data_IF_814756448336
#
_entry.id   IF_814756448336
#
_cell.length_a   1.000
_cell.length_b   1.000
_cell.length_c   1.000
_cell.angle_alpha   90.00
_cell.angle_beta   90.00
_cell.angle_gamma   90.00
#
_symmetry.space_group_name_H-M   'P 1'
#
loop_
_entity.id
_entity.type
_entity.pdbx_description
1 polymer ?
#
# COMPACT_ATOMS: atom_id res chain seq x y z
N UNK A 1 -57.92 -10.17 -23.64
CA UNK A 1 -58.64 -10.98 -22.66
C UNK A 1 -58.60 -10.21 -21.76
N UNK A 2 -59.20 -9.44 -21.04
CA UNK A 2 -59.97 -8.73 -19.56
C UNK A 2 -59.09 -9.44 -18.64
N UNK A 3 -59.16 -7.78 -17.56
CA UNK A 3 -59.99 -7.53 -16.73
C UNK A 3 -60.07 -7.69 -15.62
N UNK A 4 -59.81 -7.53 -14.54
CA UNK A 4 -60.64 -6.27 -13.38
C UNK A 4 -60.08 -6.29 -12.07
N UNK A 5 -58.86 -5.50 -11.37
CA UNK A 5 -59.39 -4.52 -10.54
C UNK A 5 -60.24 -4.55 -9.04
N UNK A 6 -59.83 -3.59 -8.04
CA UNK A 6 -60.28 -3.17 -7.37
C UNK A 6 -59.61 -2.67 -6.41
N UNK A 7 -58.10 -1.39 -6.24
CA UNK A 7 -59.77 0.04 -5.73
C UNK A 7 -59.19 -0.26 -3.71
N UNK A 8 -58.64 0.61 -3.17
CA UNK A 8 -58.33 2.07 -3.20
C UNK A 8 -58.77 3.16 -2.02
N UNK A 9 -58.43 4.57 -1.88
CA UNK A 9 -58.16 5.20 -1.22
C UNK A 9 -56.87 5.92 -0.76
N UNK A 10 -56.38 7.04 -0.99
CA UNK A 10 -56.69 8.39 -0.93
C UNK A 10 -56.25 9.31 0.62
N UNK A 11 -55.65 10.10 0.33
CA UNK A 11 -55.83 11.38 -0.12
C UNK A 11 -54.40 11.96 -0.14
N UNK A 12 -53.79 13.20 -1.11
CA UNK A 12 -52.63 13.78 -0.61
C UNK A 12 -53.08 15.55 -0.40
N UNK A 13 -51.98 16.00 0.08
CA UNK A 13 -52.31 17.63 -0.42
C UNK A 13 -51.23 18.48 1.27
N UNK A 14 -50.22 18.85 0.40
CA UNK A 14 -50.10 20.76 0.07
C UNK A 14 -48.95 20.91 0.26
N UNK A 15 -48.58 21.80 -1.12
CA UNK A 15 -47.49 22.50 -1.45
C UNK A 15 -48.17 23.89 -0.65
N UNK A 16 -47.22 24.75 -0.23
CA UNK A 16 -47.08 26.43 -0.14
C UNK A 16 -46.15 26.92 0.04
N UNK A 17 -45.81 28.14 -1.52
CA UNK A 17 -45.45 28.60 -1.87
C UNK A 17 -44.61 29.61 -1.34
N UNK A 18 -43.72 30.44 -2.03
CA UNK A 18 -42.30 31.74 -1.91
C UNK A 18 -43.60 32.83 -1.59
N UNK A 19 -43.14 33.96 -0.60
CA UNK A 19 -43.51 35.13 -1.29
C UNK A 19 -42.03 36.15 -0.63
N UNK A 20 -41.80 36.63 -1.58
CA UNK A 20 -40.55 38.32 -1.69
C UNK A 20 -41.42 39.34 -0.84
N UNK A 21 -40.92 40.02 0.25
CA UNK A 21 -40.90 41.08 0.76
C UNK A 21 -39.59 41.95 0.55
N UNK A 22 -39.06 42.95 -0.05
CA UNK A 22 -38.11 43.93 0.35
C UNK A 22 -38.59 44.80 0.71
N UNK A 23 -37.69 45.78 1.34
CA UNK A 23 -37.44 46.86 1.44
C UNK A 23 -38.01 47.79 2.14
N UNK A 24 -37.89 48.32 3.46
CA UNK A 24 -38.13 49.79 3.96
C UNK A 24 -36.72 50.25 4.83
N UNK A 25 -36.24 50.97 4.17
CA UNK A 25 -35.58 52.47 4.47
C UNK A 25 -36.28 53.12 5.61
N UNK A 26 -35.59 53.58 6.90
CA UNK A 26 -36.27 54.72 7.63
C UNK A 26 -35.40 55.11 8.56
N UNK A 27 -34.58 56.25 8.24
CA UNK A 27 -33.41 56.64 9.64
C UNK A 27 -34.51 57.72 10.50
N UNK A 28 -34.17 57.82 11.20
CA UNK A 28 -33.89 59.23 11.93
C UNK A 28 -33.81 59.02 13.66
N UNK A 29 -32.37 60.54 14.29
CA UNK A 29 -32.04 60.78 15.36
C UNK A 29 -31.32 59.70 16.19
N UNK A 30 -30.18 60.45 16.43
CA UNK A 30 -28.98 60.17 17.58
C UNK A 30 -29.76 60.57 19.21
N UNK A 31 -29.53 60.22 20.17
CA UNK A 31 -28.74 61.10 20.89
C UNK A 31 -27.07 60.17 21.45
N UNK A 32 -26.03 61.11 21.62
CA UNK A 32 -24.73 60.53 22.10
C UNK A 32 -25.21 59.96 23.64
N UNK A 33 -24.92 58.87 23.66
CA UNK A 33 -24.18 58.54 25.11
C UNK A 33 -23.44 57.21 24.81
N UNK A 34 -22.51 57.31 25.21
CA UNK A 34 -21.52 56.25 25.52
C UNK A 34 -20.67 55.71 24.46
N UNK A 35 -19.72 56.89 24.48
CA UNK A 35 -18.44 57.03 23.14
C UNK A 35 -17.70 55.78 24.65
N UNK A 36 -17.30 54.87 24.25
CA UNK A 36 -16.61 53.77 25.31
C UNK A 36 -15.02 54.74 25.37
N UNK A 37 -14.85 55.29 26.92
CA UNK A 37 -13.52 55.75 27.22
C UNK A 37 -12.10 54.90 27.28
N UNK A 38 -11.20 55.10 26.87
CA UNK A 38 -10.08 54.45 27.03
C UNK A 38 -9.44 53.41 27.14
N UNK A 39 -9.29 52.73 26.17
CA UNK A 39 -7.94 51.17 26.31
C UNK A 39 -7.91 50.98 28.10
N UNK A 40 -8.75 50.43 28.31
CA UNK A 40 -8.34 49.60 29.60
C UNK A 40 -7.37 48.37 29.18
N UNK A 41 -6.36 48.63 29.47
CA UNK A 41 -5.16 46.58 29.18
C UNK A 41 -5.75 45.85 30.10
N UNK A 42 -6.86 45.02 29.58
CA UNK A 42 -7.13 43.92 30.21
C UNK A 42 -6.44 42.73 29.99
N UNK A 43 -5.64 42.97 31.19
CA UNK A 43 -5.16 41.75 31.15
C UNK A 43 -4.52 40.84 30.40
N UNK A 44 -4.46 40.08 29.44
CA UNK A 44 -4.25 38.82 29.11
C UNK A 44 -4.03 37.65 29.68
N UNK A 45 -4.97 37.50 30.97
CA UNK A 45 -4.88 35.97 31.63
C UNK A 45 -4.43 35.59 31.10
N UNK A 46 -3.29 34.89 31.17
CA UNK A 46 -3.05 33.91 31.16
C UNK A 46 -3.89 32.40 30.77
N UNK A 47 -4.59 31.47 30.17
CA UNK A 47 -5.30 30.62 30.70
C UNK A 47 -4.77 29.70 31.28
N UNK A 48 -5.17 29.63 32.78
CA UNK A 48 -5.01 29.04 33.88
C UNK A 48 -4.63 27.30 33.26
N UNK A 49 -4.13 26.77 33.85
CA UNK A 49 -3.55 25.57 34.03
C UNK A 49 -4.59 24.37 34.04
N UNK A 50 -5.42 24.56 34.29
CA UNK A 50 -7.07 23.70 34.48
C UNK A 50 -7.86 24.28 32.35
N UNK A 51 -7.70 25.26 31.85
CA UNK A 51 -8.35 25.73 30.44
C UNK A 51 -7.23 25.14 29.32
N UNK A 52 -5.26 25.36 29.92
CA UNK A 52 -4.56 24.47 28.79
C UNK A 52 -4.75 23.68 29.27
N UNK A 53 -5.02 22.25 29.63
CA UNK A 53 -5.36 20.81 30.05
C UNK A 53 -6.31 20.74 29.50
N UNK A 54 -7.79 21.70 29.57
CA UNK A 54 -8.76 21.07 28.58
C UNK A 54 -8.50 21.84 27.22
N UNK A 55 -8.20 22.59 26.95
CA UNK A 55 -7.41 22.43 25.79
C UNK A 55 -6.71 21.63 25.15
N UNK A 56 -5.81 21.25 25.77
CA UNK A 56 -5.04 19.91 25.40
C UNK A 56 -5.66 18.52 25.03
N UNK A 57 -6.48 18.70 26.11
CA UNK A 57 -7.50 17.44 26.07
C UNK A 57 -8.19 17.64 24.96
N UNK A 58 -8.62 18.75 24.28
CA UNK A 58 -9.70 18.59 22.65
C UNK A 58 -8.53 18.71 21.70
N UNK A 59 -7.81 19.33 21.56
CA UNK A 59 -6.98 19.01 20.70
C UNK A 59 -6.41 17.40 20.58
N UNK A 60 -5.98 16.99 21.56
CA UNK A 60 -5.75 15.45 21.49
C UNK A 60 -6.64 14.62 21.06
N UNK A 61 -7.82 14.87 21.56
CA UNK A 61 -9.15 14.00 20.90
C UNK A 61 -9.46 14.82 19.58
N UNK A 62 -9.05 16.12 19.24
CA UNK A 62 -9.22 16.51 17.62
C UNK A 62 -8.77 15.76 16.90
N UNK A 63 -7.23 15.14 17.44
CA UNK A 63 -6.38 14.53 16.52
C UNK A 63 -6.84 12.83 16.66
N UNK A 64 -7.29 12.17 17.70
CA UNK A 64 -7.67 10.65 17.76
C UNK A 64 -9.11 10.85 16.51
N UNK A 65 -9.83 11.73 16.57
CA UNK A 65 -11.10 11.48 15.24
C UNK A 65 -10.33 11.56 13.96
N UNK A 66 -9.43 12.18 13.70
CA UNK A 66 -8.67 11.73 12.69
C UNK A 66 -8.21 10.47 11.83
N UNK A 67 -7.64 10.07 12.94
CA UNK A 67 -7.03 8.53 13.23
C UNK A 67 -8.03 7.46 12.65
N UNK A 68 -9.24 8.01 13.52
CA UNK A 68 -10.43 7.01 13.02
C UNK A 68 -10.88 6.79 11.26
N UNK A 69 -10.52 7.79 10.57
CA UNK A 69 -10.29 7.66 8.99
C UNK A 69 -9.11 6.77 8.45
N UNK A 70 -7.88 6.63 8.94
CA UNK A 70 -7.33 5.49 8.31
C UNK A 70 -7.42 4.64 8.04
N UNK A 71 -7.02 4.05 6.75
CA UNK A 71 -7.60 2.37 6.60
C UNK A 71 -6.12 1.84 7.27
N UNK A 72 -6.66 0.84 8.14
CA UNK A 72 -5.66 -0.04 8.84
C UNK A 72 -4.64 -0.84 7.60
N UNK A 73 -3.50 -0.82 8.94
CA UNK A 73 -1.95 -1.38 8.16
C UNK A 73 -2.26 -2.51 7.48
N UNK A 74 -3.40 -3.80 8.16
CA UNK A 74 -4.03 -4.58 7.92
C UNK A 74 -4.68 -4.97 6.88
N UNK A 75 -5.84 -3.66 6.45
CA UNK A 75 -6.65 -3.67 5.24
C UNK A 75 -5.69 -3.63 3.95
N UNK A 76 -4.82 -2.83 4.07
CA UNK A 76 -3.76 -2.66 3.08
C UNK A 76 -3.34 -3.87 2.51
N UNK A 77 -2.17 -4.10 3.48
CA UNK A 77 -1.70 -5.45 3.76
C UNK A 77 -2.20 -6.80 3.11
N UNK A 78 -3.71 -6.89 3.40
CA UNK A 78 -4.32 -8.08 2.89
C UNK A 78 -4.80 -7.81 1.90
N UNK A 79 -5.40 -6.77 1.13
CA UNK A 79 -5.35 -6.47 0.21
C UNK A 79 -4.30 -6.86 -1.21
N UNK A 80 -3.48 -6.47 -0.55
CA UNK A 80 -1.81 -6.63 -1.28
C UNK A 80 -1.34 -8.24 -1.55
N UNK A 81 -1.78 -9.15 -0.41
CA UNK A 81 -1.86 -10.23 0.09
C UNK A 81 -2.68 -11.36 -0.53
N UNK A 82 -4.02 -10.60 -0.90
CA UNK A 82 -5.15 -10.74 -2.43
C UNK A 82 -5.19 -11.11 -3.76
N UNK A 83 -4.35 -9.90 -3.93
CA UNK A 83 -3.86 -9.62 -5.29
C UNK A 83 -2.99 -10.40 -5.82
N UNK A 84 -1.89 -10.88 -4.53
CA UNK A 84 -0.95 -12.04 -5.24
C UNK A 84 -1.91 -13.68 -5.29
N UNK A 85 -2.35 -13.58 -4.30
CA UNK A 85 -3.39 -14.75 -4.25
C UNK A 85 -4.33 -15.17 -5.83
N UNK A 86 -5.06 -14.03 -5.65
CA UNK A 86 -5.59 -14.02 -6.94
C UNK A 86 -4.52 -14.62 -8.37
N UNK A 87 -3.65 -13.62 -8.58
CA UNK A 87 -2.65 -13.93 -9.65
C UNK A 87 -2.21 -15.63 -9.53
N UNK A 88 -1.74 -15.33 -8.57
CA UNK A 88 -1.29 -17.28 -7.99
C UNK A 88 -2.39 -18.37 -8.68
N UNK A 89 -3.54 -18.00 -8.32
CA UNK A 89 -4.74 -19.07 -8.36
C UNK A 89 -4.77 -19.12 -10.43
N UNK A 90 -4.10 -18.13 -11.14
CA UNK A 90 -4.03 -17.84 -12.42
C UNK A 90 -2.94 -19.03 -12.72
N UNK A 91 -1.84 -18.85 -12.27
CA UNK A 91 -0.84 -20.01 -12.49
C UNK A 91 -1.22 -21.65 -11.72
N UNK A 92 -1.89 -21.85 -10.86
CA UNK A 92 -2.61 -23.41 -10.03
C UNK A 92 -3.33 -23.49 -12.19
N UNK A 93 -4.25 -23.02 -12.06
CA UNK A 93 -5.13 -23.23 -13.19
C UNK A 93 -4.03 -23.42 -14.67
N UNK A 94 -2.90 -22.28 -15.03
CA UNK A 94 -2.43 -22.80 -16.25
C UNK A 94 -1.48 -23.75 -16.11
N UNK A 95 -1.30 -24.53 -14.81
CA UNK A 95 -0.54 -26.02 -14.66
C UNK A 95 -1.46 -26.67 -14.32
N UNK A 96 -2.45 -26.91 -14.15
CA UNK A 96 -3.32 -27.66 -14.25
C UNK A 96 -2.73 -29.14 -15.26
N UNK A 97 -3.06 -30.36 -14.77
CA UNK A 97 -3.18 -31.52 -15.66
C UNK A 97 -3.65 -30.96 -16.90
N UNK A 98 -3.61 -31.50 -18.56
CA UNK A 98 -4.40 -31.26 -19.60
C UNK A 98 -5.19 -32.28 -19.20
N UNK A 99 -6.71 -31.85 -19.66
CA UNK A 99 -7.90 -32.61 -19.57
C UNK A 99 -7.75 -33.99 -20.91
N UNK A 100 -8.46 -34.75 -19.93
CA UNK A 100 -8.38 -36.12 -20.34
C UNK A 100 -8.54 -36.62 -21.98
N UNK A 101 -9.40 -35.72 -22.23
CA UNK A 101 -9.78 -35.41 -23.89
C UNK A 101 -8.88 -34.83 -25.01
N UNK A 102 -8.51 -35.63 -25.61
CA UNK A 102 -7.38 -34.69 -26.85
C UNK A 102 -7.83 -33.92 -27.32
N UNK A 103 -8.75 -33.14 -28.43
CA UNK A 103 -9.18 -32.04 -28.73
C UNK A 103 -9.61 -31.06 -27.74
N UNK A 104 -9.92 -31.23 -26.29
CA UNK A 104 -9.63 -30.19 -25.23
C UNK A 104 -8.12 -30.18 -24.98
N UNK A 105 -6.98 -31.19 -24.52
CA UNK A 105 -5.84 -30.95 -24.22
C UNK A 105 -4.83 -29.40 -25.42
N UNK A 106 -5.51 -29.53 -26.46
CA UNK A 106 -5.11 -28.56 -27.22
C UNK A 106 -5.40 -26.74 -27.01
N UNK A 107 -6.90 -27.42 -26.67
CA UNK A 107 -7.74 -25.90 -26.53
C UNK A 107 -7.16 -25.39 -24.56
N UNK A 108 -6.85 -26.25 -24.05
CA UNK A 108 -6.93 -25.45 -22.31
C UNK A 108 -5.93 -25.44 -21.90
N UNK A 109 -4.42 -26.24 -22.76
CA UNK A 109 -2.91 -26.50 -21.63
C UNK A 109 -2.37 -24.90 -22.51
N UNK A 110 -2.81 -24.14 -23.51
CA UNK A 110 -1.84 -23.47 -24.56
C UNK A 110 -2.56 -21.86 -23.95
N UNK A 111 -4.29 -21.46 -23.71
CA UNK A 111 -4.03 -20.01 -24.21
C UNK A 111 -3.70 -19.75 -22.48
N UNK A 112 -3.95 -20.42 -21.40
CA UNK A 112 -4.12 -20.03 -20.27
C UNK A 112 -2.41 -20.11 -19.78
N UNK A 113 -1.45 -20.69 -19.88
CA UNK A 113 0.09 -20.46 -19.71
C UNK A 113 0.55 -19.36 -20.65
N UNK A 114 0.17 -19.34 -22.12
CA UNK A 114 0.39 -18.32 -22.82
C UNK A 114 0.02 -16.70 -21.95
N UNK A 115 -1.42 -17.11 -21.40
CA UNK A 115 -1.31 -15.71 -20.56
C UNK A 115 -0.73 -15.39 -19.69
N UNK A 116 -0.39 -16.19 -18.57
CA UNK A 116 0.36 -15.69 -17.66
C UNK A 116 2.02 -15.72 -18.29
N UNK A 117 2.63 -16.50 -18.43
CA UNK A 117 3.88 -15.94 -19.19
C UNK A 117 3.61 -14.58 -19.94
N UNK A 118 3.04 -13.95 -20.76
CA UNK A 118 2.88 -12.76 -21.46
C UNK A 118 2.45 -11.91 -20.68
N UNK A 119 1.24 -11.54 -19.50
CA UNK A 119 1.24 -10.64 -18.59
C UNK A 119 1.22 -10.58 -17.51
N UNK A 120 2.22 -11.84 -16.80
CA UNK A 120 1.96 -11.74 -15.58
C UNK A 120 3.58 -12.35 -15.15
N UNK A 121 4.30 -12.19 -15.97
CA UNK A 121 6.06 -12.32 -15.92
C UNK A 121 6.38 -10.93 -16.82
N UNK A 122 7.72 -10.90 -16.61
CA UNK A 122 9.05 -9.80 -16.99
C UNK A 122 10.12 -10.30 -17.62
N UNK A 123 10.15 -9.83 -18.79
CA UNK A 123 11.98 -10.43 -19.26
C UNK A 123 12.28 -8.91 -20.39
N UNK A 124 13.73 -9.23 -21.02
CA UNK A 124 13.57 -8.19 -21.65
C UNK A 124 12.78 -8.51 -23.22
N UNK A 125 12.44 -9.32 -23.76
CA UNK A 125 11.35 -9.51 -24.63
C UNK A 125 10.64 -8.65 -24.14
N UNK A 126 10.24 -8.39 -23.13
CA UNK A 126 8.29 -8.06 -22.69
C UNK A 126 8.86 -6.27 -22.98
N UNK A 127 10.01 -6.05 -22.62
CA UNK A 127 10.07 -4.69 -23.07
C UNK A 127 10.63 -4.47 -23.80
N UNK A 128 11.23 -5.11 -24.73
CA UNK A 128 11.20 -4.76 -25.82
C UNK A 128 10.14 -4.96 -27.45
N UNK A 129 9.16 -5.69 -26.56
CA UNK A 129 7.51 -5.77 -27.46
C UNK A 129 7.22 -4.22 -26.86
N UNK A 130 7.01 -3.41 -26.14
CA UNK A 130 6.53 -2.09 -25.30
C UNK A 130 5.84 -2.64 -24.49
N UNK A 131 6.15 -4.09 -23.84
CA UNK A 131 5.17 -4.43 -22.11
C UNK A 131 5.46 -3.73 -21.46
N UNK A 132 5.73 -2.29 -21.44
CA UNK A 132 6.45 -2.23 -19.77
C UNK A 132 5.28 -2.60 -18.76
N UNK A 133 4.31 -2.55 -18.41
CA UNK A 133 3.38 -3.02 -17.80
C UNK A 133 3.75 -4.13 -17.11
N UNK A 134 4.17 -5.20 -17.45
CA UNK A 134 5.07 -6.24 -17.21
C UNK A 134 5.87 -6.48 -15.90
N UNK A 135 6.49 -5.26 -15.54
CA UNK A 135 6.86 -4.27 -14.10
C UNK A 135 6.70 -4.33 -13.33
N UNK A 136 5.23 -4.16 -13.36
CA UNK A 136 4.27 -4.31 -12.35
C UNK A 136 3.38 -5.55 -12.04
N UNK A 137 2.62 -5.93 -13.01
CA UNK A 137 2.17 -7.43 -12.94
C UNK A 137 3.21 -8.51 -12.56
N UNK A 138 4.07 -8.64 -13.14
CA UNK A 138 5.10 -9.11 -12.18
C UNK A 138 5.33 -9.51 -10.75
N UNK A 139 5.13 -8.27 -10.28
CA UNK A 139 5.69 -8.16 -8.89
C UNK A 139 4.44 -8.94 -7.97
N UNK A 140 2.90 -9.34 -8.71
CA UNK A 140 2.01 -9.71 -8.39
C UNK A 140 1.69 -11.04 -8.20
N UNK A 141 2.69 -11.66 -8.73
CA UNK A 141 2.79 -13.06 -9.63
C UNK A 141 3.36 -13.94 -8.66
N UNK A 142 2.63 -15.45 -8.70
CA UNK A 142 3.90 -16.30 -8.02
C UNK A 142 3.39 -17.64 -8.30
N UNK A 143 4.31 -17.93 -9.40
CA UNK A 143 4.32 -19.38 -10.36
C UNK A 143 4.04 -20.95 -8.62
N UNK A 144 4.31 -20.71 -7.49
CA UNK A 144 3.90 -22.14 -6.96
C UNK A 144 4.11 -21.49 -5.27
N UNK A 145 2.93 -22.07 -4.68
CA UNK A 145 2.53 -22.33 -3.23
C UNK A 145 3.50 -21.86 -2.40
N UNK A 146 4.82 -22.60 -2.29
CA UNK A 146 6.12 -22.19 -1.90
C UNK A 146 6.46 -20.96 -1.67
N UNK A 147 6.59 -20.01 -3.06
CA UNK A 147 6.88 -18.43 -3.05
C UNK A 147 5.74 -17.77 -3.04
N UNK A 148 4.82 -17.89 -2.95
CA UNK A 148 3.89 -17.56 -2.66
C UNK A 148 3.62 -17.41 -1.09
N UNK A 149 3.62 -18.58 -0.26
CA UNK A 149 4.26 -18.68 0.76
C UNK A 149 4.93 -18.04 1.64
N UNK A 150 6.23 -17.43 1.36
CA UNK A 150 7.05 -17.17 2.10
C UNK A 150 7.23 -16.05 1.31
N UNK A 151 6.93 -15.15 0.61
CA UNK A 151 6.56 -13.52 0.63
C UNK A 151 5.21 -12.85 1.21
N UNK A 152 4.07 -13.45 0.96
CA UNK A 152 3.25 -13.25 1.56
C UNK A 152 3.14 -13.27 3.42
N UNK A 153 4.20 -14.53 4.13
CA UNK A 153 4.20 -14.48 5.50
C UNK A 153 4.95 -12.82 5.68
N UNK A 154 5.67 -13.12 4.78
CA UNK A 154 7.47 -11.49 5.27
C UNK A 154 6.19 -10.77 4.98
N UNK A 155 5.40 -10.18 4.12
CA UNK A 155 4.38 -8.69 3.98
C UNK A 155 3.39 -9.10 5.04
N UNK A 156 2.70 -10.16 5.25
CA UNK A 156 2.18 -9.77 6.47
C UNK A 156 2.88 -9.65 7.67
N UNK A 157 3.88 -10.07 8.46
CA UNK A 157 4.45 -9.63 9.52
C UNK A 157 5.01 -8.04 9.32
N UNK A 158 5.56 -8.03 8.08
CA UNK A 158 6.66 -6.59 8.64
C UNK A 158 6.03 -5.70 7.69
N UNK A 159 4.45 -5.80 6.96
CA UNK A 159 4.17 -5.19 6.26
C UNK A 159 3.06 -4.63 7.10
N UNK A 160 2.36 -4.94 7.83
CA UNK A 160 1.19 -4.28 9.22
C UNK A 160 1.81 -3.10 9.81
N UNK A 161 3.10 -3.37 10.61
CA UNK A 161 3.71 -2.49 11.89
C UNK A 161 4.24 -1.53 10.63
N UNK A 162 4.75 -1.72 9.25
CA UNK A 162 5.88 -0.77 8.55
C UNK A 162 4.54 0.48 7.81
N UNK A 163 3.38 -0.43 7.79
CA UNK A 163 1.83 0.64 6.80
C UNK A 163 1.59 1.35 8.46
N UNK A 164 1.57 1.04 9.49
CA UNK A 164 0.70 1.69 10.58
C UNK A 164 1.34 3.18 11.08
N UNK A 165 2.91 2.81 10.68
CA UNK A 165 4.21 3.65 10.69
C UNK A 165 4.14 4.69 9.62
N UNK A 166 3.54 4.40 8.62
CA UNK A 166 4.18 5.32 7.16
C UNK A 166 2.78 5.92 6.86
N UNK A 167 1.96 5.23 7.43
CA UNK A 167 0.41 5.45 6.74
C UNK A 167 0.32 4.95 5.00
N UNK A 168 -1.09 4.10 4.86
CA UNK A 168 -1.11 3.84 3.62
C UNK A 168 -0.44 4.10 2.72
N UNK A 169 -0.52 5.27 2.07
CA UNK A 169 -0.34 5.95 0.48
C UNK A 169 1.25 5.70 0.95
N UNK A 170 2.27 6.35 1.67
CA UNK A 170 3.72 5.89 2.00
C UNK A 170 3.85 4.21 1.56
N UNK A 171 3.42 3.32 2.27
CA UNK A 171 3.31 2.03 2.54
C UNK A 171 3.56 1.64 1.04
N UNK A 172 1.68 2.19 0.30
CA UNK A 172 1.61 1.71 -0.80
C UNK A 172 2.78 2.34 -1.95
N UNK A 173 3.32 3.66 -2.05
CA UNK A 173 3.97 3.80 -2.60
C UNK A 173 5.76 3.24 -2.58
N UNK A 174 6.03 3.08 -1.48
CA UNK A 174 7.34 1.93 -1.37
C UNK A 174 7.22 0.69 -1.94
N UNK A 175 6.35 -0.02 -1.50
CA UNK A 175 5.70 -1.62 -1.70
C UNK A 175 5.68 -1.51 -3.65
N UNK A 176 4.47 -0.86 -4.29
CA UNK A 176 4.60 -0.64 -5.81
C UNK A 176 6.03 -0.02 -6.40
N UNK A 177 6.53 0.85 -5.78
CA UNK A 177 8.20 1.56 -6.67
C UNK A 177 8.94 0.80 -6.15
N UNK A 178 9.51 0.24 -4.70
CA UNK A 178 10.23 -1.03 -4.75
C UNK A 178 10.04 -2.37 -5.55
N UNK A 179 9.33 -2.65 -5.71
CA UNK A 179 8.60 -3.94 -6.77
C UNK A 179 8.99 -3.47 -8.39
N UNK A 180 8.86 -2.54 -8.98
CA UNK A 180 8.33 -1.88 -10.05
C UNK A 180 10.33 -1.92 -10.35
N UNK A 181 10.86 -1.04 -9.75
CA UNK A 181 12.64 -1.14 -9.56
C UNK A 181 13.21 -2.29 -9.52
N UNK A 182 13.14 -3.16 -8.67
CA UNK A 182 13.34 -4.67 -8.56
C UNK A 182 13.06 -5.31 -9.57
N UNK A 183 11.86 -5.16 -10.12
CA UNK A 183 11.85 -6.29 -11.80
C UNK A 183 12.24 -5.47 -12.74
N UNK A 184 12.83 -4.50 -12.89
CA UNK A 184 13.51 -3.50 -14.06
C UNK A 184 14.86 -4.18 -13.84
N UNK A 185 15.25 -4.14 -12.56
CA UNK A 185 16.71 -4.48 -12.28
C UNK A 185 17.03 -5.89 -12.60
N UNK A 186 15.88 -6.61 -12.44
CA UNK A 186 16.00 -8.16 -12.82
C UNK A 186 16.08 -8.27 -14.45
N UNK A 187 15.55 -7.44 -14.78
CA UNK A 187 15.76 -7.66 -16.65
C UNK A 187 16.76 -7.11 -17.02
N UNK A 188 17.29 -5.88 -16.29
CA UNK A 188 18.08 -5.15 -16.66
C UNK A 188 19.75 -5.84 -16.69
N UNK A 189 19.66 -6.94 -14.86
CA UNK A 189 20.78 -7.95 -15.35
C UNK A 189 20.37 -8.94 -16.51
N UNK A 190 19.37 -9.66 -16.94
CA UNK A 190 18.99 -10.46 -17.76
C UNK A 190 19.66 -9.75 -19.01
N UNK A 191 19.41 -8.64 -19.00
CA UNK A 191 19.53 -8.27 -20.32
C UNK A 191 21.36 -7.94 -21.02
N UNK A 192 22.19 -7.73 -19.42
CA UNK A 192 23.61 -8.11 -19.22
C UNK A 192 24.17 -9.50 -19.52
N UNK A 193 23.34 -10.04 -19.06
CA UNK A 193 23.91 -11.55 -18.92
C UNK A 193 23.41 -12.35 -20.08
N UNK A 194 22.50 -11.76 -21.35
CA UNK A 194 22.13 -12.13 -22.41
C UNK A 194 21.49 -13.94 -22.70
N UNK A 195 21.33 -13.32 -21.10
CA UNK A 195 20.00 -15.11 -21.01
C UNK A 195 18.44 -14.57 -20.77
N UNK A 196 17.78 -15.32 -21.47
CA UNK A 196 16.02 -15.20 -21.45
C UNK A 196 15.84 -15.81 -20.32
N UNK A 197 15.12 -14.91 -19.18
CA UNK A 197 14.24 -15.67 -18.28
C UNK A 197 13.12 -15.08 -18.13
N UNK A 198 12.24 -15.51 -17.25
CA UNK A 198 10.91 -14.76 -16.47
C UNK A 198 10.96 -14.79 -15.29
N UNK A 199 10.89 -13.52 -15.36
CA UNK A 199 10.94 -13.15 -13.34
C UNK A 199 9.70 -12.55 -13.36
N UNK A 200 9.19 -12.92 -11.79
CA UNK A 200 7.90 -12.70 -11.41
C UNK A 200 8.63 -12.82 -9.54
N UNK A 201 7.28 -11.94 -9.30
CA UNK A 201 7.50 -12.46 -7.68
C UNK A 201 7.91 -10.95 -6.75
N UNK A 202 6.75 -11.01 -5.62
CA UNK A 202 7.02 -9.59 -4.93
C UNK A 202 8.14 -9.59 -4.09
N UNK A 203 9.02 -10.62 -4.40
CA UNK A 203 10.30 -10.72 -2.98
C UNK A 203 10.85 -9.45 -2.83
N UNK A 204 11.16 -8.71 -4.46
CA UNK A 204 11.67 -7.32 -4.12
C UNK A 204 11.33 -5.76 -3.21
N UNK A 205 10.07 -5.95 -3.24
CA UNK A 205 9.17 -5.23 -2.73
C UNK A 205 9.08 -5.83 -1.37
N UNK A 206 8.61 -7.08 -1.07
CA UNK A 206 8.86 -7.77 0.13
C UNK A 206 10.20 -7.43 0.92
N UNK A 207 11.18 -8.00 0.43
CA UNK A 207 13.05 -7.00 0.83
C UNK A 207 13.12 -5.55 0.70
N UNK A 208 12.24 -4.88 0.29
CA UNK A 208 12.36 -3.03 0.32
C UNK A 208 11.29 -3.00 2.03
N UNK A 209 10.06 -3.37 2.31
CA UNK A 209 9.58 -3.63 3.25
C UNK A 209 10.50 -4.13 4.22
N UNK A 210 10.95 -5.51 4.57
CA UNK A 210 12.05 -6.15 5.37
C UNK A 210 13.25 -5.07 5.88
N UNK A 211 14.02 -4.43 4.55
CA UNK A 211 15.16 -4.17 5.21
C UNK A 211 14.98 -2.27 5.69
N UNK A 212 13.48 -1.95 5.48
CA UNK A 212 13.20 -0.37 6.03
C UNK A 212 12.77 -1.34 7.79
N UNK A 213 11.88 -2.28 7.82
CA UNK A 213 11.38 -2.53 8.94
C UNK A 213 12.72 -2.92 10.13
N UNK A 214 13.68 -3.42 9.56
CA UNK A 214 15.03 -3.89 10.10
C UNK A 214 15.90 -2.93 10.54
N UNK A 215 16.04 -2.14 9.70
CA UNK A 215 16.62 -0.39 10.00
C UNK A 215 15.82 0.41 10.60
N UNK A 216 14.21 0.37 10.98
CA UNK A 216 13.97 1.14 12.47
C UNK A 216 14.01 -0.01 13.60
N UNK A 217 13.89 -1.18 13.40
CA UNK A 217 13.39 -1.92 14.81
C UNK A 217 14.75 -3.07 14.47
N UNK A 218 16.14 -2.73 14.74
CA UNK A 218 17.27 -3.44 14.53
C UNK A 218 17.16 -4.53 15.65
N UNK A 219 16.76 -4.40 16.91
CA UNK A 219 16.57 -5.54 18.30
C UNK A 219 15.25 -6.10 17.87
N UNK A 220 14.74 -5.77 17.28
CA UNK A 220 12.82 -6.50 17.06
C UNK A 220 13.33 -8.26 16.81
N UNK A 221 12.41 -9.02 17.02
CA UNK A 221 12.52 -10.09 16.43
C UNK A 221 11.68 -10.68 15.58
N UNK A 222 12.65 -10.79 14.77
CA UNK A 222 12.41 -11.88 13.22
C UNK A 222 12.06 -13.56 13.33
N UNK A 223 11.23 -13.74 12.93
CA UNK A 223 10.33 -15.12 12.62
C UNK A 223 10.70 -16.07 11.52
N UNK A 224 12.31 -16.43 11.28
CA UNK A 224 12.40 -17.34 10.12
C UNK A 224 11.30 -18.32 9.88
N UNK A 225 10.81 -18.17 8.58
CA UNK A 225 9.22 -19.05 8.47
C UNK A 225 8.28 -19.20 9.47
N UNK A 226 8.08 -17.72 9.97
CA UNK A 226 7.31 -18.14 11.29
C UNK A 226 8.00 -19.08 12.36
N UNK A 227 9.00 -19.91 12.61
CA UNK A 227 9.34 -20.73 13.56
C UNK A 227 10.33 -20.17 14.49
N UNK A 228 11.87 -19.74 13.87
CA UNK A 228 13.15 -19.61 14.41
C UNK A 228 12.59 -17.86 14.88
N UNK A 229 12.67 -17.89 16.16
CA UNK A 229 13.02 -16.00 16.83
C UNK A 229 14.67 -16.24 16.21
N UNK A 230 15.00 -14.35 16.25
CA UNK A 230 16.10 -14.17 15.41
C UNK A 230 16.05 -12.12 15.85
N UNK A 231 17.18 -12.12 16.28
CA UNK A 231 16.97 -10.60 16.36
C UNK A 231 17.13 -10.41 14.24
N UNK A 232 16.37 -8.74 14.37
CA UNK A 232 15.79 -8.60 13.39
C UNK A 232 17.24 -8.05 12.16
N UNK A 233 18.01 -7.68 13.11
CA UNK A 233 19.00 -7.22 12.98
C UNK A 233 20.13 -7.93 11.86
N UNK A 234 20.16 -9.59 12.60
CA UNK A 234 21.04 -10.67 12.43
C UNK A 234 20.22 -11.13 11.16
N UNK A 235 19.10 -11.72 11.04
CA UNK A 235 18.30 -12.49 9.91
C UNK A 235 17.96 -11.70 9.07
N UNK A 236 17.83 -9.89 9.47
CA UNK A 236 18.32 -8.78 7.68
C UNK A 236 19.19 -9.38 7.62
N UNK A 237 20.52 -9.10 7.62
CA UNK A 237 22.08 -9.20 7.52
C UNK A 237 22.34 -10.73 6.75
N UNK A 238 21.73 -11.53 7.46
CA UNK A 238 22.24 -12.74 6.52
C UNK A 238 21.54 -13.00 5.30
N UNK A 239 20.25 -12.69 5.32
CA UNK A 239 19.41 -13.03 3.96
C UNK A 239 20.04 -12.08 2.55
N UNK A 240 20.63 -10.99 3.58
CA UNK A 240 21.22 -9.62 2.66
C UNK A 240 22.39 -10.34 2.00
N UNK A 241 23.21 -11.10 2.70
CA UNK A 241 24.58 -11.71 2.43
C UNK A 241 24.07 -12.84 1.79
N UNK A 242 22.95 -13.55 1.67
CA UNK A 242 22.92 -14.87 1.32
C UNK A 242 22.64 -14.58 -0.09
N UNK A 243 21.87 -13.68 -0.43
CA UNK A 243 21.33 -12.95 -2.14
C UNK A 243 22.49 -12.24 -2.84
N UNK A 244 23.56 -11.59 -1.59
CA UNK A 244 24.61 -10.89 -2.47
C UNK A 244 25.59 -12.23 -3.30
N UNK A 245 25.81 -13.20 -1.80
CA UNK A 245 26.91 -14.07 -2.30
C UNK A 245 26.43 -15.16 -3.70
N UNK A 246 24.98 -15.60 -3.50
CA UNK A 246 24.57 -15.69 -5.04
C UNK A 246 24.83 -15.19 -6.25
N UNK A 247 24.36 -13.32 -6.07
CA UNK A 247 24.15 -12.98 -6.85
C UNK A 247 26.37 -13.23 -7.59
N UNK A 248 27.07 -12.73 -6.58
CA UNK A 248 28.50 -12.53 -6.70
C UNK A 248 28.82 -13.86 -6.88
N UNK A 249 28.07 -15.15 -7.10
CA UNK A 249 28.66 -16.50 -7.54
C UNK A 249 27.72 -17.07 -9.44
N UNK A 250 27.26 -16.23 -9.20
CA UNK A 250 25.71 -16.20 -10.58
C UNK A 250 25.24 -17.21 -10.19
N UNK A 251 24.74 -18.01 -9.06
CA UNK A 251 23.96 -19.04 -8.56
C UNK A 251 22.84 -19.35 -9.67
N UNK A 252 22.48 -20.28 -10.48
CA UNK A 252 21.45 -20.38 -11.13
C UNK A 252 19.85 -21.25 -10.53
N UNK A 253 19.84 -20.48 -9.36
CA UNK A 253 18.65 -21.25 -8.13
C UNK A 253 17.46 -20.98 -8.68
N UNK A 254 17.25 -20.07 -9.94
CA UNK A 254 15.77 -20.07 -10.16
C UNK A 254 15.32 -18.71 -9.56
N UNK A 255 16.22 -17.61 -8.65
CA UNK A 255 15.70 -16.95 -7.54
C UNK A 255 16.63 -15.39 -8.34
N UNK A 256 16.03 -14.73 -8.56
CA UNK A 256 16.46 -13.64 -8.62
C UNK A 256 17.13 -12.54 -7.69
N UNK A 257 18.54 -12.56 -7.68
CA UNK A 257 19.07 -12.26 -6.95
C UNK A 257 19.50 -10.65 -6.34
N UNK A 258 19.19 -10.33 -8.03
CA UNK A 258 19.46 -9.06 -8.30
C UNK A 258 18.05 -8.45 -7.77
N UNK A 259 16.77 -8.53 -7.84
CA UNK A 259 15.57 -8.03 -7.56
C UNK A 259 15.46 -7.62 -6.42
N UNK A 260 16.02 -9.04 -5.11
CA UNK A 260 16.12 -8.86 -3.67
C UNK A 260 16.87 -7.84 -3.63
N UNK A 261 18.21 -7.70 -3.23
CA UNK A 261 19.47 -6.67 -3.42
C UNK A 261 18.93 -5.34 -3.53
N UNK A 262 18.46 -5.03 -4.91
CA UNK A 262 17.94 -3.94 -5.23
C UNK A 262 16.63 -2.81 -4.52
N UNK A 263 15.38 -4.76 -4.07
CA UNK A 263 14.73 -3.89 -3.12
C UNK A 263 14.92 -3.53 -1.67
N UNK A 264 15.50 -4.51 -1.21
CA UNK A 264 16.56 -4.01 0.14
C UNK A 264 17.19 -2.22 -0.02
N UNK A 265 17.84 -2.69 -1.01
CA UNK A 265 18.45 -0.92 -1.18
C UNK A 265 17.04 -0.08 -1.15
N UNK A 266 16.53 -0.06 -2.05
CA UNK A 266 15.07 0.81 -1.98
C UNK A 266 14.72 1.16 -0.86
N UNK A 267 14.32 -0.08 -0.41
CA UNK A 267 14.15 -0.11 1.52
C UNK A 267 14.84 0.72 1.96
N UNK A 268 16.23 0.63 2.60
CA UNK A 268 17.62 1.10 3.42
C UNK A 268 17.55 2.83 2.64
N UNK A 269 17.64 3.30 1.27
CA UNK A 269 17.26 4.56 0.42
C UNK A 269 15.90 5.05 1.38
N UNK A 270 14.88 5.17 1.00
CA UNK A 270 13.85 5.70 1.92
C UNK A 270 13.88 6.01 3.18
N UNK A 271 14.35 5.21 3.74
CA UNK A 271 14.59 4.97 5.60
C UNK A 271 15.69 6.16 5.83
N UNK A 272 16.38 6.05 4.98
CA UNK A 272 17.42 7.24 5.08
C UNK A 272 16.63 8.72 4.68
N UNK A 273 16.54 8.48 3.60
CA UNK A 273 15.41 9.56 3.15
C UNK A 273 14.64 10.33 4.14
N UNK A 274 14.16 9.36 4.93
CA UNK A 274 12.86 9.82 6.02
C UNK A 274 13.72 10.50 7.12
N UNK A 275 14.86 10.05 7.42
CA UNK A 275 15.42 10.12 8.43
C UNK A 275 16.35 11.62 8.28
N UNK A 276 16.82 11.95 7.16
CA UNK A 276 17.57 13.28 7.08
C UNK A 276 16.03 14.37 7.18
N UNK A 277 15.58 14.03 7.29
CA UNK A 277 14.48 14.94 7.24
C UNK A 277 12.96 15.42 6.16
N UNK A 278 12.86 14.35 5.54
CA UNK A 278 12.28 13.97 4.58
C UNK A 278 10.83 14.43 5.02
N UNK A 279 10.16 14.16 6.23
CA UNK A 279 9.14 15.15 6.73
C UNK A 279 9.34 15.30 8.23
N UNK A 280 8.88 16.50 9.06
CA UNK A 280 8.92 16.71 10.24
C UNK A 280 8.50 15.66 11.76
N UNK A 281 7.73 14.62 10.71
CA UNK A 281 7.16 13.75 11.68
C UNK A 281 7.62 12.40 12.02
N UNK A 282 8.60 11.80 10.93
CA UNK A 282 9.58 10.82 11.15
C UNK A 282 10.60 11.32 12.43
N UNK A 283 11.31 12.18 12.50
CA UNK A 283 11.69 12.51 13.99
C UNK A 283 11.74 11.78 15.23
N UNK A 284 10.64 10.91 15.28
CA UNK A 284 10.10 11.00 16.85
C UNK A 284 10.41 9.45 17.10
N UNK A 285 10.43 8.23 15.43
CA UNK A 285 11.24 7.26 16.09
C UNK A 285 12.72 6.92 15.54
#
# INVERSE_FOLDING_TARGET
MLKTALMGSGVPLRQATARNFASAKFGSRLPNALRPSARSPLLHKRPSAAEQQVRQQYHYRSSSRRESRAVSGDVVVLGLISANVAVTIGWMRAQAPPPRHPAQQLRAFQPSMRTMLTHFTTSTQHLKEGRYYTLLTSMFSQATLGHLGANMLGLYFFGRQLCDLLGHRKFLGLYLASGVISSAAAVYEQHLSGRLTFNLGASGAVNAITAMNILLFPHGTLLIFGIIPMPAWLGGSLFIFKDAYSFATDRQDGISHVAHLSGAAVGAAYYYYLRRGGFRSFRRF
#
